data_IF_414243138607
#
_entry.id   IF_414243138607
#
_cell.length_a   1.000
_cell.length_b   1.000
_cell.length_c   1.000
_cell.angle_alpha   90.00
_cell.angle_beta   90.00
_cell.angle_gamma   90.00
#
_symmetry.space_group_name_H-M   'P 1'
#
loop_
_entity.id
_entity.type
_entity.pdbx_description
1 polymer ?
#
# COMPACT_ATOMS: atom_id res chain seq x y z
N UNK A 1 -22.67 2.57 -11.68
CA UNK A 1 -21.90 2.75 -13.14
C UNK A 1 -20.88 3.02 -12.82
N UNK A 2 -19.69 2.39 -13.19
CA UNK A 2 -18.49 2.31 -12.96
C UNK A 2 -17.54 3.06 -13.47
N UNK A 3 -16.49 3.64 -12.45
CA UNK A 3 -15.65 4.60 -13.24
C UNK A 3 -14.41 4.07 -12.73
N UNK A 4 -13.55 3.84 -14.02
CA UNK A 4 -12.21 3.93 -13.79
C UNK A 4 -11.24 4.64 -14.25
N UNK A 5 -10.24 4.27 -14.13
CA UNK A 5 -8.69 5.79 -13.98
C UNK A 5 -8.13 5.04 -14.25
N UNK A 6 -6.59 5.56 -15.29
CA UNK A 6 -5.67 4.88 -15.19
C UNK A 6 -4.32 5.69 -14.43
N UNK A 7 -3.21 5.70 -13.55
CA UNK A 7 -2.70 6.59 -13.45
C UNK A 7 -1.02 6.18 -13.79
N UNK A 8 -0.11 6.47 -14.02
CA UNK A 8 0.97 5.78 -14.16
C UNK A 8 2.34 6.46 -13.10
N UNK A 9 3.00 5.87 -12.75
CA UNK A 9 4.43 5.88 -11.99
C UNK A 9 5.27 5.14 -11.96
N UNK A 10 6.07 4.88 -11.30
CA UNK A 10 7.47 4.45 -11.16
C UNK A 10 7.41 3.57 -10.47
N UNK A 11 7.72 2.11 -10.75
CA UNK A 11 8.22 0.62 -9.70
C UNK A 11 9.00 1.39 -9.07
N UNK A 12 8.74 0.95 -7.47
CA UNK A 12 9.67 1.00 -6.38
C UNK A 12 10.15 -0.56 -6.47
N UNK A 13 9.38 -1.26 -6.46
CA UNK A 13 9.54 -2.79 -6.01
C UNK A 13 8.33 -3.73 -7.11
N UNK A 14 8.74 -4.52 -7.70
CA UNK A 14 8.32 -5.03 -8.93
C UNK A 14 7.27 -6.10 -8.74
N UNK A 15 6.95 -5.85 -9.04
CA UNK A 15 4.98 -7.39 -9.31
C UNK A 15 3.58 -7.03 -9.35
N UNK A 16 2.69 -7.68 -9.81
CA UNK A 16 1.24 -7.43 -10.30
C UNK A 16 0.30 -8.08 -8.55
N UNK A 17 -0.43 -6.92 -8.71
CA UNK A 17 -1.56 -6.74 -7.25
C UNK A 17 -3.02 -6.72 -7.82
N UNK A 18 -3.73 -7.03 -7.04
CA UNK A 18 -5.13 -6.16 -7.32
C UNK A 18 -5.68 -6.57 -5.47
N UNK A 19 -6.87 -5.20 -5.13
CA UNK A 19 -7.03 -5.38 -3.94
C UNK A 19 -7.68 -3.80 -3.63
N UNK A 20 -8.68 -4.79 -2.71
CA UNK A 20 -9.74 -2.94 -1.94
C UNK A 20 -9.04 -2.21 -1.28
N UNK A 21 -8.87 -0.65 -1.85
CA UNK A 21 -7.50 0.35 -1.28
C UNK A 21 -8.12 0.25 0.53
N UNK A 22 -7.06 0.84 0.82
CA UNK A 22 -7.01 1.28 2.07
C UNK A 22 -6.25 2.78 2.34
N UNK A 23 -7.16 3.29 2.59
CA UNK A 23 -5.90 5.14 2.35
C UNK A 23 -5.94 5.36 3.68
N UNK A 24 -4.54 6.01 3.96
CA UNK A 24 -4.28 6.90 4.90
C UNK A 24 -4.01 8.36 4.90
N UNK A 25 -4.44 9.33 5.16
CA UNK A 25 -3.56 10.51 5.00
C UNK A 25 -2.58 10.62 5.55
N UNK A 26 -2.20 9.89 6.37
CA UNK A 26 -1.25 10.12 8.06
C UNK A 26 0.16 9.13 7.44
N UNK A 27 0.98 9.21 8.00
CA UNK A 27 2.14 8.41 7.23
C UNK A 27 1.76 7.19 8.08
N UNK A 28 2.42 6.00 7.59
CA UNK A 28 1.63 4.85 8.16
C UNK A 28 3.24 4.09 8.51
N UNK A 29 2.79 3.12 9.81
CA UNK A 29 3.92 2.28 9.91
C UNK A 29 3.85 1.01 10.02
N UNK A 30 4.95 -0.04 9.74
CA UNK A 30 4.57 -1.26 9.52
C UNK A 30 5.34 -2.04 10.83
N UNK A 31 5.58 -1.41 12.00
CA UNK A 31 5.86 -1.98 13.06
C UNK A 31 4.85 -2.86 13.61
N UNK A 32 4.81 -3.61 14.63
CA UNK A 32 4.33 -4.81 15.27
C UNK A 32 3.07 -4.25 15.99
N UNK A 33 3.82 -3.02 16.33
CA UNK A 33 2.73 -1.94 17.14
C UNK A 33 1.85 -0.93 16.40
N UNK A 34 2.09 -0.96 15.16
CA UNK A 34 1.21 -0.07 14.48
C UNK A 34 0.29 -1.39 13.50
N UNK A 35 0.66 -2.54 13.12
CA UNK A 35 0.26 -3.45 12.32
C UNK A 35 0.31 -4.74 13.13
N UNK A 36 -0.72 -5.60 13.47
CA UNK A 36 0.11 -6.53 14.54
C UNK A 36 -0.05 -7.91 13.04
N UNK A 37 1.70 -8.49 13.72
CA UNK A 37 2.28 -9.27 13.04
C UNK A 37 1.29 -10.53 12.96
N UNK A 38 0.34 -10.92 13.44
CA UNK A 38 -0.79 -12.30 13.16
C UNK A 38 -2.06 -12.05 12.74
N UNK A 39 -2.62 -11.19 12.57
CA UNK A 39 -4.16 -10.30 12.26
C UNK A 39 -4.02 -9.65 10.93
N UNK A 40 -3.02 -8.80 11.07
CA UNK A 40 -2.85 -7.54 9.92
C UNK A 40 -3.29 -6.37 10.17
N UNK A 41 -4.41 -6.57 11.36
CA UNK A 41 -4.99 -5.34 12.09
C UNK A 41 -4.28 -4.11 12.43
N UNK A 42 -4.84 -3.04 12.23
CA UNK A 42 -3.93 -1.44 12.32
C UNK A 42 -4.61 -1.01 13.89
N UNK A 43 -3.52 -0.99 14.71
CA UNK A 43 -3.72 -0.81 16.30
C UNK A 43 -3.28 0.91 16.51
N UNK A 44 -3.01 1.42 15.26
CA UNK A 44 -3.18 3.06 15.60
C UNK A 44 -3.92 3.69 16.15
N UNK A 45 -4.14 4.24 17.17
CA UNK A 45 -5.21 4.93 17.57
C UNK A 45 -5.31 6.60 17.11
N UNK A 46 -4.32 7.14 16.42
CA UNK A 46 -4.29 7.99 16.08
C UNK A 46 -4.71 8.23 14.31
N UNK A 47 -5.12 6.95 14.21
CA UNK A 47 -5.12 6.64 12.40
C UNK A 47 -6.58 6.57 12.35
N UNK A 48 -7.30 7.35 11.20
CA UNK A 48 -8.90 7.20 10.96
C UNK A 48 -9.16 5.56 10.70
N UNK A 49 -8.08 4.71 10.32
CA UNK A 49 -8.04 3.23 9.84
C UNK A 49 -7.91 2.14 11.17
N UNK A 50 -7.47 2.78 12.38
CA UNK A 50 -7.66 2.02 13.47
C UNK A 50 -8.72 0.69 13.55
N UNK A 51 -8.85 -0.40 13.77
CA UNK A 51 -9.07 -1.81 13.69
C UNK A 51 -9.80 -2.30 12.43
N UNK A 52 -8.94 -1.82 11.29
CA UNK A 52 -8.96 -2.41 9.94
C UNK A 52 -7.74 -3.21 9.79
N UNK A 53 -8.20 -4.03 8.74
CA UNK A 53 -7.06 -5.16 8.33
C UNK A 53 -6.51 -4.98 6.86
N UNK A 54 -5.21 -5.12 7.13
CA UNK A 54 -4.54 -4.02 5.42
C UNK A 54 -4.25 -6.39 4.92
N UNK A 55 -4.61 -6.96 5.44
CA UNK A 55 -4.90 -8.17 4.64
C UNK A 55 -5.63 -8.33 3.22
N UNK A 56 -4.77 -8.40 1.94
CA UNK A 56 -5.06 -8.42 1.04
C UNK A 56 -5.72 -7.28 0.46
N UNK A 57 -4.93 -6.19 1.03
CA UNK A 57 -5.38 -4.55 0.35
C UNK A 57 -4.61 -4.10 -0.23
N UNK A 58 -4.46 -2.94 -1.26
CA UNK A 58 -3.79 -2.08 -1.57
C UNK A 58 -3.35 -0.92 -0.65
N UNK A 59 -2.46 -0.85 -0.02
CA UNK A 59 -2.32 0.24 1.24
C UNK A 59 -1.78 1.68 0.70
N UNK A 60 -2.95 2.74 1.12
CA UNK A 60 -2.17 3.99 0.02
C UNK A 60 -2.20 4.84 1.02
N UNK A 61 -0.63 5.43 1.30
CA UNK A 61 0.08 6.74 2.31
C UNK A 61 0.95 7.51 2.04
N UNK A 62 0.54 8.60 2.74
CA UNK A 62 1.81 9.94 1.92
C UNK A 62 3.58 8.92 2.17
N UNK A 63 4.08 9.04 3.33
CA UNK A 63 5.10 8.21 3.62
C UNK A 63 5.09 7.33 4.88
N UNK A 64 6.00 6.23 4.77
CA UNK A 64 6.37 5.51 5.51
C UNK A 64 6.98 6.12 6.88
N UNK A 65 6.43 5.77 8.10
CA UNK A 65 6.86 6.57 9.60
C UNK A 65 7.22 5.11 10.47
N UNK A 66 8.14 5.57 11.51
CA UNK A 66 9.30 4.32 11.89
C UNK A 66 10.64 4.39 11.91
N UNK A 67 11.45 3.04 12.00
CA UNK A 67 12.08 2.25 11.92
C UNK A 67 12.80 1.22 11.32
N UNK A 68 13.60 0.71 11.41
CA UNK A 68 14.29 -0.20 10.35
C UNK A 68 13.40 -1.92 11.30
N UNK A 69 12.88 -1.49 12.41
CA UNK A 69 12.04 -2.53 12.89
C UNK A 69 10.59 -2.49 11.84
N UNK A 70 10.35 -1.45 11.11
CA UNK A 70 9.15 -1.50 10.19
C UNK A 70 9.56 -2.33 8.88
N UNK A 71 10.72 -2.68 8.63
CA UNK A 71 11.06 -3.44 6.96
C UNK A 71 10.75 -4.82 7.99
N UNK A 72 11.15 -5.32 9.02
CA UNK A 72 11.06 -6.85 9.88
C UNK A 72 9.56 -7.23 9.54
N UNK A 73 9.06 -6.22 9.79
CA UNK A 73 7.44 -6.17 10.12
C UNK A 73 6.42 -6.34 9.08
N UNK A 74 6.99 -5.61 8.07
CA UNK A 74 6.39 -5.63 7.25
C UNK A 74 6.73 -6.75 5.66
N UNK A 75 8.01 -7.27 5.99
CA UNK A 75 8.20 -8.82 5.32
C UNK A 75 7.65 -9.77 5.98
N UNK A 76 7.59 -9.82 7.39
CA UNK A 76 6.96 -11.01 8.67
C UNK A 76 5.46 -10.91 7.87
N UNK A 77 4.60 -10.04 7.74
CA UNK A 77 3.36 -9.94 7.39
C UNK A 77 3.30 -10.06 5.94
N UNK A 78 4.19 -9.64 5.50
CA UNK A 78 3.55 -10.41 3.95
C UNK A 78 4.12 -11.46 3.31
N UNK A 79 5.26 -12.32 4.22
CA UNK A 79 5.91 -13.24 3.77
C UNK A 79 5.53 -14.57 4.49
N UNK A 80 5.46 -14.23 5.87
CA UNK A 80 5.67 -15.52 6.80
C UNK A 80 4.13 -15.53 7.47
N UNK A 81 3.51 -14.87 8.45
CA UNK A 81 2.03 -14.76 8.50
C UNK A 81 0.64 -14.56 7.50
N UNK A 82 1.61 -14.33 6.30
CA UNK A 82 0.59 -13.91 4.95
C UNK A 82 -0.80 -13.18 5.40
N UNK A 83 -0.43 -11.89 6.19
CA UNK A 83 -1.73 -11.31 6.66
C UNK A 83 -0.90 -9.83 6.44
N UNK A 84 -0.22 -9.77 5.44
CA UNK A 84 0.18 -8.13 5.15
C UNK A 84 -0.61 -7.81 3.60
N UNK A 85 -0.41 -6.48 3.00
CA UNK A 85 -1.13 -5.81 2.01
C UNK A 85 -0.48 -6.96 0.57
N UNK A 86 -1.45 -6.42 -0.12
CA UNK A 86 -0.86 -6.90 -1.48
C UNK A 86 -0.37 -6.23 -2.19
N UNK A 87 -0.07 -4.90 -2.02
CA UNK A 87 0.74 -3.98 -2.91
C UNK A 87 0.41 -2.64 -1.97
N UNK A 88 1.96 -1.59 -2.55
CA UNK A 88 1.78 -0.45 -1.71
C UNK A 88 1.76 0.94 -2.69
N UNK A 89 0.93 1.94 -2.81
CA UNK A 89 1.10 3.01 -3.37
C UNK A 89 1.64 4.01 -2.49
N UNK A 90 2.22 4.95 -2.99
CA UNK A 90 2.91 6.40 -1.95
C UNK A 90 3.18 7.47 -2.60
N UNK A 91 3.21 8.44 -2.07
CA UNK A 91 3.56 9.32 -2.44
C UNK A 91 5.13 9.60 -2.80
N UNK A 92 6.18 9.18 -1.90
CA UNK A 92 7.29 8.68 -1.46
C UNK A 92 7.64 7.46 -0.99
N UNK A 93 7.65 6.24 -1.91
CA UNK A 93 8.27 5.18 -1.18
C UNK A 93 9.58 4.91 -0.91
N UNK A 94 9.68 4.44 0.11
CA UNK A 94 11.34 4.08 1.15
C UNK A 94 11.61 2.72 0.95
N UNK A 95 12.93 2.47 1.55
CA UNK A 95 13.56 1.20 1.93
C UNK A 95 12.67 0.57 2.51
N UNK A 96 11.82 0.85 3.79
CA UNK A 96 10.99 -0.17 4.55
C UNK A 96 10.14 -0.29 3.29
N UNK A 97 9.27 0.18 2.83
CA UNK A 97 7.91 0.09 1.44
C UNK A 97 8.65 -1.35 1.10
N UNK A 98 9.66 -1.44 0.30
CA UNK A 98 9.81 -2.55 -0.09
C UNK A 98 10.53 -3.55 0.32
N UNK A 99 10.77 -3.90 1.87
CA UNK A 99 11.13 -4.77 2.47
C UNK A 99 9.87 -6.29 2.45
N UNK A 100 8.52 -5.75 1.93
CA UNK A 100 7.46 -6.80 2.40
C UNK A 100 8.15 -7.89 0.62
N UNK A 101 8.34 -7.40 -0.09
CA UNK A 101 8.49 -8.04 -1.67
C UNK A 101 7.29 -7.97 -2.29
N UNK A 102 6.84 -7.08 -1.86
CA UNK A 102 5.47 -6.77 -3.35
C UNK A 102 5.88 -5.50 -3.74
N UNK A 103 4.50 -5.45 -5.15
CA UNK A 103 4.56 -4.41 -6.04
C UNK A 103 4.39 -3.03 -4.68
N UNK A 104 5.48 -1.67 -5.09
CA UNK A 104 5.43 -0.63 -4.51
C UNK A 104 5.47 0.42 -5.54
N UNK A 105 4.49 1.51 -5.37
CA UNK A 105 4.98 2.46 -6.35
C UNK A 105 4.81 3.81 -6.17
N UNK A 106 5.41 4.66 -6.58
CA UNK A 106 5.14 6.08 -6.17
C UNK A 106 5.66 6.84 -7.61
N UNK A 107 5.95 8.16 -7.51
CA UNK A 107 5.74 9.04 -8.82
C UNK A 107 5.06 9.26 -9.58
N UNK A 108 4.05 9.16 -9.02
CA UNK A 108 2.45 9.08 -10.02
C UNK A 108 1.89 10.50 -10.77
N UNK A 109 1.12 10.67 -12.02
CA UNK A 109 0.77 11.38 -12.44
C UNK A 109 -0.22 12.43 -12.23
N UNK A 110 -0.78 12.16 -10.62
CA UNK A 110 -1.34 12.64 -9.66
C UNK A 110 -0.99 12.22 -8.36
N UNK A 111 -1.78 12.68 -7.89
CA UNK A 111 -1.47 12.62 -6.27
C UNK A 111 -2.42 11.13 -5.55
N UNK A 112 -1.97 10.35 -5.47
CA UNK A 112 -2.77 9.01 -4.76
C UNK A 112 -3.77 9.27 -3.73
N UNK A 113 -3.67 10.13 -2.98
CA UNK A 113 -4.01 10.26 -1.95
C UNK A 113 -5.55 11.31 -2.24
N UNK A 114 -5.49 11.83 -3.28
CA UNK A 114 -6.73 12.61 -3.85
C UNK A 114 -7.42 11.42 -4.79
N UNK A 115 -6.69 10.70 -5.55
CA UNK A 115 -7.24 9.66 -6.73
C UNK A 115 -7.47 8.82 -6.38
N UNK A 116 -7.41 7.98 -4.86
CA UNK A 116 -7.72 7.03 -4.55
C UNK A 116 -8.38 7.01 -3.67
N UNK A 117 -9.86 6.11 -3.57
CA UNK A 117 -10.51 6.14 -1.76
C UNK A 117 -10.15 5.26 -1.10
N UNK A 118 -10.54 4.87 -0.13
CA UNK A 118 -10.71 3.67 0.30
C UNK A 118 -12.09 3.16 0.08
N UNK A 119 -12.14 1.65 -0.58
CA UNK A 119 -13.49 1.03 -0.87
C UNK A 119 -12.96 0.79 -2.77
N UNK A 120 -12.06 1.52 -3.11
CA UNK A 120 -11.78 1.57 -4.33
C UNK A 120 -10.75 0.25 -4.85
N UNK A 121 -11.40 -0.42 -5.72
CA UNK A 121 -10.64 -1.48 -6.46
C UNK A 121 -9.19 -0.95 -7.12
N UNK A 122 -7.73 -1.56 -6.85
CA UNK A 122 -6.99 -1.11 -7.30
C UNK A 122 -6.12 -2.39 -8.18
N UNK A 123 -5.63 -1.96 -9.28
CA UNK A 123 -4.41 -3.19 -10.00
C UNK A 123 -3.27 -2.21 -10.32
N UNK A 124 -2.22 -2.91 -9.46
CA UNK A 124 -0.75 -2.47 -9.76
C UNK A 124 -0.27 -3.32 -10.93
N UNK A 125 0.52 -2.70 -11.86
CA UNK A 125 1.14 -3.39 -12.87
C UNK A 125 2.30 -2.55 -12.63
N UNK A 126 3.29 -3.67 -11.87
CA UNK A 126 5.12 -3.03 -11.94
C UNK A 126 5.95 -3.65 -12.21
N UNK A 127 5.80 -4.35 -13.21
CA UNK A 127 6.99 -5.29 -14.34
C UNK A 127 8.36 -4.74 -14.47
N UNK A 128 9.12 -4.14 -13.48
CA UNK A 128 10.42 -4.00 -13.60
C UNK A 128 10.45 -2.49 -12.93
N UNK A 129 11.67 -2.49 -12.04
CA UNK A 129 11.90 -1.73 -11.32
C UNK A 129 12.20 -0.45 -11.50
N UNK A 130 12.37 0.78 -11.36
CA UNK A 130 12.70 1.61 -11.95
C UNK A 130 12.33 2.12 -13.14
N UNK A 131 11.41 1.38 -13.73
CA UNK A 131 10.43 2.01 -15.03
C UNK A 131 8.68 2.08 -14.79
N UNK A 132 8.44 2.62 -16.04
CA UNK A 132 7.13 2.97 -15.18
C UNK A 132 6.23 1.98 -15.25
N UNK A 133 5.35 2.00 -13.80
CA UNK A 133 4.48 1.20 -13.58
C UNK A 133 2.59 1.90 -13.77
N UNK A 134 1.52 1.09 -13.59
CA UNK A 134 0.37 1.97 -14.31
C UNK A 134 -0.51 1.05 -12.72
N UNK A 135 -1.53 1.99 -12.73
CA UNK A 135 -2.29 1.57 -11.58
C UNK A 135 -3.94 1.94 -11.98
N UNK A 136 -4.39 0.89 -12.07
CA UNK A 136 -6.06 1.19 -12.96
C UNK A 136 -7.09 1.17 -11.35
N UNK A 137 -7.67 2.10 -11.26
CA UNK A 137 -8.65 2.47 -10.26
C UNK A 137 -10.05 2.36 -10.84
N UNK A 138 -10.86 1.33 -10.35
CA UNK A 138 -12.34 0.87 -10.35
C UNK A 138 -13.08 1.63 -9.33
N UNK A 139 -14.18 2.53 -9.34
CA UNK A 139 -14.99 3.23 -8.60
C UNK A 139 -16.24 2.66 -8.70
N UNK A 140 -16.99 2.21 -7.61
CA UNK A 140 -18.41 2.30 -8.21
C UNK A 140 -18.89 3.34 -7.87
N UNK A 141 -19.98 3.71 -8.68
CA UNK A 141 -20.71 4.86 -8.26
C UNK A 141 -22.12 4.98 -7.30
#
# INVERSE_FOLDING_TARGET
MEQVKVMKGIARAKGRASGEALVSEMRFGWGYNTVANESGIIGAYENPLNGQSVKGRIVVYPTVSGTTLGSVGLYYKCQVSKVGPTGIVCRNVHDIDIAGEIPAVDGLDGDPLQEIRTGDWVEIHADEVGKQATITITRKS
#
